data_IF_181765431440
#
_entry.id   IF_181765431440
#
_cell.length_a   1.000
_cell.length_b   1.000
_cell.length_c   1.000
_cell.angle_alpha   90.00
_cell.angle_beta   90.00
_cell.angle_gamma   90.00
#
_symmetry.space_group_name_H-M   'P 1'
#
loop_
_entity.id
_entity.type
_entity.pdbx_description
1 polymer ?
#
# COMPACT_ATOMS: atom_id res chain seq x y z
N UNK A 1 -15.35 11.50 -56.50
CA UNK A 1 -16.30 11.07 -57.87
C UNK A 1 -17.14 10.33 -57.07
N UNK A 2 -18.49 10.43 -57.01
CA UNK A 2 -19.91 9.69 -56.97
C UNK A 2 -19.91 8.65 -55.87
N UNK A 3 -20.63 9.14 -54.51
CA UNK A 3 -21.72 9.59 -54.49
C UNK A 3 -22.98 9.01 -55.34
N UNK A 4 -23.69 7.90 -54.14
CA UNK A 4 -25.28 7.61 -54.35
C UNK A 4 -25.89 7.13 -52.88
N UNK A 5 -26.78 7.96 -53.05
CA UNK A 5 -28.18 7.93 -52.44
C UNK A 5 -28.65 7.04 -52.65
N UNK A 6 -29.56 5.96 -51.44
CA UNK A 6 -31.10 5.67 -51.54
C UNK A 6 -31.76 5.87 -49.99
N UNK A 7 -32.41 6.45 -50.19
CA UNK A 7 -33.68 6.67 -49.02
C UNK A 7 -34.68 5.62 -49.63
N UNK A 8 -35.45 4.52 -48.83
CA UNK A 8 -36.89 4.20 -49.03
C UNK A 8 -37.61 3.93 -47.17
N UNK A 9 -38.76 4.90 -47.57
CA UNK A 9 -39.49 5.26 -46.89
C UNK A 9 -40.38 3.80 -46.46
N UNK A 10 -40.58 2.97 -45.22
CA UNK A 10 -41.89 2.52 -44.74
C UNK A 10 -42.64 2.79 -44.26
N UNK A 11 -43.62 3.07 -44.51
CA UNK A 11 -45.08 3.15 -43.41
C UNK A 11 -46.00 2.27 -43.02
N UNK A 12 -45.65 2.04 -41.42
CA UNK A 12 -46.55 0.92 -40.96
C UNK A 12 -47.31 0.75 -39.68
N UNK A 13 -48.37 1.40 -39.87
CA UNK A 13 -49.60 1.00 -38.95
C UNK A 13 -49.63 1.01 -37.49
N UNK A 14 -49.99 2.22 -36.83
CA UNK A 14 -50.54 2.25 -35.60
C UNK A 14 -51.30 0.59 -35.14
N UNK A 15 -51.14 -0.01 -34.11
CA UNK A 15 -51.45 -0.53 -33.37
C UNK A 15 -51.59 -0.40 -31.98
N UNK A 16 -52.97 0.42 -31.24
CA UNK A 16 -53.05 0.47 -30.01
C UNK A 16 -53.96 -0.80 -29.37
N UNK A 17 -52.69 -1.45 -28.20
CA UNK A 17 -52.93 -2.11 -27.85
C UNK A 17 -53.08 -1.88 -26.14
N UNK A 18 -54.37 -1.29 -25.72
CA UNK A 18 -54.78 -1.01 -24.47
C UNK A 18 -53.70 -2.22 -23.28
N UNK A 19 -52.85 -1.82 -22.57
CA UNK A 19 -52.25 -3.30 -22.06
C UNK A 19 -52.80 -2.54 -20.60
N UNK A 20 -53.74 -3.25 -19.83
CA UNK A 20 -53.62 -2.52 -18.36
C UNK A 20 -52.72 -3.27 -17.48
N UNK A 21 -51.90 -2.41 -17.11
CA UNK A 21 -51.09 -2.55 -16.17
C UNK A 21 -51.32 -2.92 -14.51
N UNK A 22 -51.29 -4.31 -14.23
CA UNK A 22 -51.18 -4.52 -12.98
C UNK A 22 -50.78 -4.21 -11.53
N UNK A 23 -50.81 -3.58 -10.90
CA UNK A 23 -49.97 -2.92 -9.94
C UNK A 23 -48.76 -3.80 -9.45
N UNK A 24 -47.56 -3.78 -9.66
CA UNK A 24 -46.75 -4.85 -9.03
C UNK A 24 -46.34 -4.52 -7.69
N UNK A 25 -47.10 -5.61 -6.63
CA UNK A 25 -46.44 -5.61 -5.26
C UNK A 25 -45.22 -5.38 -5.47
N UNK A 26 -44.84 -4.55 -4.47
CA UNK A 26 -43.23 -3.72 -4.72
C UNK A 26 -42.94 -5.09 -3.42
N UNK A 27 -42.02 -6.15 -3.31
CA UNK A 27 -41.63 -6.99 -2.43
C UNK A 27 -40.28 -5.75 -1.77
N UNK A 28 -41.16 -5.72 -0.09
CA UNK A 28 -39.57 -4.86 -0.07
C UNK A 28 -38.86 -5.78 0.51
N UNK A 29 -37.64 -5.63 0.05
CA UNK A 29 -36.32 -5.96 0.20
C UNK A 29 -36.35 -6.00 1.54
N UNK A 30 -35.43 -7.29 2.11
CA UNK A 30 -35.09 -7.40 3.62
C UNK A 30 -33.44 -6.61 3.59
N UNK A 31 -34.14 -5.50 5.36
CA UNK A 31 -33.31 -4.51 5.08
C UNK A 31 -32.11 -4.79 5.02
N UNK A 32 -31.17 -4.47 4.82
CA UNK A 32 -29.39 -5.08 5.32
C UNK A 32 -29.56 -4.73 6.50
N UNK A 33 -28.96 -6.37 7.47
CA UNK A 33 -28.35 -6.31 8.65
C UNK A 33 -27.63 -5.09 8.74
N UNK A 34 -27.88 -4.49 10.09
CA UNK A 34 -27.07 -3.65 10.90
C UNK A 34 -25.75 -4.14 11.05
N UNK A 35 -24.74 -3.00 10.07
CA UNK A 35 -23.39 -3.23 9.73
C UNK A 35 -22.79 -3.60 11.82
N UNK A 36 -22.59 -4.72 11.80
CA UNK A 36 -21.69 -5.30 13.09
C UNK A 36 -21.06 -4.07 13.40
N UNK A 37 -20.50 -3.50 14.42
CA UNK A 37 -20.02 -2.21 14.52
C UNK A 37 -18.61 -3.27 15.31
N UNK A 38 -17.49 -3.03 14.73
CA UNK A 38 -16.17 -3.43 14.34
C UNK A 38 -15.84 -3.48 16.37
N UNK A 39 -15.17 -4.50 17.09
CA UNK A 39 -14.58 -4.17 18.06
C UNK A 39 -13.30 -4.04 17.69
N UNK A 40 -12.49 -2.69 18.42
CA UNK A 40 -10.96 -2.33 18.12
C UNK A 40 -10.59 -3.74 18.94
N UNK A 41 -9.15 -4.06 18.20
CA UNK A 41 -8.10 -4.77 18.61
C UNK A 41 -6.89 -3.77 18.86
N UNK A 42 -5.97 -4.60 19.83
CA UNK A 42 -4.49 -4.11 19.94
C UNK A 42 -3.90 -4.42 18.88
N UNK A 43 -2.99 -3.25 18.44
CA UNK A 43 -2.11 -3.21 17.40
C UNK A 43 -1.02 -4.70 17.38
N UNK A 44 -0.93 -5.11 16.46
CA UNK A 44 -0.19 -6.46 16.30
C UNK A 44 1.71 -6.32 15.18
N UNK A 45 2.41 -6.98 15.56
CA UNK A 45 3.52 -6.53 15.07
C UNK A 45 3.54 -7.47 13.92
N UNK A 46 4.34 -7.06 12.44
CA UNK A 46 4.51 -7.10 11.35
C UNK A 46 5.53 -7.26 10.85
N UNK A 47 5.85 -7.58 9.45
CA UNK A 47 7.18 -7.21 8.90
C UNK A 47 7.83 -8.09 7.73
N UNK A 48 8.01 -9.07 8.00
CA UNK A 48 8.48 -10.38 6.84
C UNK A 48 7.65 -10.69 5.70
N UNK A 49 8.32 -10.59 5.01
CA UNK A 49 6.59 -11.04 3.63
C UNK A 49 5.90 -10.00 3.68
N UNK A 50 6.28 -8.53 4.00
CA UNK A 50 5.48 -7.42 3.29
C UNK A 50 6.08 -6.56 2.96
N UNK A 51 5.97 -5.78 1.97
CA UNK A 51 6.06 -4.23 1.84
C UNK A 51 5.30 -3.66 2.55
N UNK A 52 5.82 -2.15 3.45
CA UNK A 52 5.38 -1.36 4.10
C UNK A 52 5.68 0.10 3.83
N UNK A 53 4.28 1.02 3.92
CA UNK A 53 4.74 2.59 3.55
C UNK A 53 4.64 3.00 4.83
N UNK A 54 5.84 3.97 5.26
CA UNK A 54 5.49 5.18 6.46
C UNK A 54 5.20 6.31 6.06
N UNK A 55 3.83 6.94 6.49
CA UNK A 55 3.26 8.38 6.29
C UNK A 55 3.36 8.88 7.48
N UNK A 56 4.14 10.53 7.80
CA UNK A 56 3.63 11.29 8.78
C UNK A 56 2.70 12.21 8.97
N UNK A 57 1.66 12.00 10.22
CA UNK A 57 0.56 13.13 10.01
C UNK A 57 -0.24 13.14 9.28
N UNK A 58 -0.43 11.98 8.82
CA UNK A 58 -1.61 11.61 7.59
C UNK A 58 -2.54 10.79 8.30
N UNK A 59 -4.35 10.95 7.68
CA UNK A 59 -5.04 9.64 8.37
C UNK A 59 -4.88 9.03 7.48
N UNK A 60 -5.49 7.73 8.26
CA UNK A 60 -6.29 6.35 7.69
C UNK A 60 -6.41 6.80 6.38
N UNK A 61 -7.46 7.29 6.00
CA UNK A 61 -8.72 7.28 4.98
C UNK A 61 -7.84 8.22 4.19
N UNK A 62 -7.00 9.36 4.45
CA UNK A 62 -6.26 10.25 3.57
C UNK A 62 -5.48 9.11 2.77
N UNK A 63 -4.20 8.20 3.46
CA UNK A 63 -3.47 7.09 3.02
C UNK A 63 -4.31 6.67 2.17
N UNK A 64 -5.23 5.97 2.33
CA UNK A 64 -6.47 5.22 1.06
C UNK A 64 -6.56 5.40 0.19
N UNK A 65 -6.76 7.07 0.29
CA UNK A 65 -7.31 7.52 -1.24
C UNK A 65 -5.90 8.22 -1.70
N UNK A 66 -4.85 8.18 -1.07
CA UNK A 66 -3.54 8.97 -2.15
C UNK A 66 -3.10 7.54 -2.68
N UNK A 67 -3.29 6.37 -2.01
CA UNK A 67 -3.35 5.05 -2.54
C UNK A 67 -4.28 4.21 -3.46
N UNK A 68 -5.05 5.14 -3.69
CA UNK A 68 -5.99 4.96 -4.60
C UNK A 68 -6.88 3.41 -4.32
N UNK A 69 -7.00 3.27 -3.18
CA UNK A 69 -7.77 1.61 -2.69
C UNK A 69 -9.40 1.92 -2.96
N UNK A 70 -9.49 0.77 -3.42
CA UNK A 70 -10.71 0.40 -3.99
C UNK A 70 -11.44 -0.34 -2.81
N UNK A 71 -12.69 -0.20 -3.21
CA UNK A 71 -13.23 -0.98 -1.29
C UNK A 71 -13.16 -0.41 -0.08
N UNK A 72 -12.43 0.92 0.33
CA UNK A 72 -11.97 0.93 1.78
C UNK A 72 -12.95 0.84 2.72
N UNK A 73 -12.31 -0.21 4.08
CA UNK A 73 -13.52 -0.22 5.03
C UNK A 73 -12.69 -0.32 6.37
N UNK A 74 -13.34 -0.11 7.27
CA UNK A 74 -12.85 -0.58 8.96
C UNK A 74 -12.36 -1.78 9.30
N UNK A 75 -11.26 -2.16 9.55
CA UNK A 75 -10.90 -3.04 9.64
C UNK A 75 -10.17 -3.21 11.38
N UNK A 76 -9.98 -4.33 11.77
CA UNK A 76 -9.42 -4.86 12.85
C UNK A 76 -7.72 -5.41 12.40
N UNK A 77 -7.15 -5.19 13.34
CA UNK A 77 -5.63 -5.29 13.00
C UNK A 77 -5.15 -6.97 13.03
N UNK A 78 -6.44 -7.88 13.59
CA UNK A 78 -5.99 -9.43 12.97
C UNK A 78 -6.41 -9.41 11.44
N UNK A 79 -7.64 -8.77 11.09
CA UNK A 79 -8.14 -9.38 9.85
C UNK A 79 -7.31 -8.06 8.81
N UNK A 80 -7.20 -6.75 8.93
CA UNK A 80 -6.02 -6.14 8.72
C UNK A 80 -4.59 -6.52 8.22
N UNK A 81 -3.80 -7.21 8.98
CA UNK A 81 -2.41 -7.78 8.70
C UNK A 81 -3.42 -9.12 7.70
N UNK A 82 -3.86 -10.07 8.05
CA UNK A 82 -4.46 -11.35 7.34
C UNK A 82 -4.75 -10.96 6.01
N UNK A 83 -5.45 -9.65 5.40
CA UNK A 83 -6.10 -8.89 4.55
C UNK A 83 -4.58 -8.75 3.69
N UNK A 84 -3.52 -7.96 4.27
CA UNK A 84 -2.08 -7.74 4.12
C UNK A 84 -1.52 -8.80 3.31
N UNK A 85 -1.37 -10.21 4.22
CA UNK A 85 -0.51 -11.17 4.09
C UNK A 85 -0.94 -11.87 2.46
N UNK A 86 -2.66 -11.87 2.27
CA UNK A 86 -3.47 -11.56 1.24
C UNK A 86 -3.76 -11.37 0.15
N UNK A 87 -2.03 -10.02 -0.36
CA UNK A 87 -2.30 -8.81 -1.16
C UNK A 87 -3.54 -7.88 -1.28
N UNK A 88 -4.38 -7.56 0.16
CA UNK A 88 -4.61 -6.49 0.05
C UNK A 88 -4.21 -5.53 0.47
N UNK A 89 -4.13 -4.02 1.12
CA UNK A 89 -3.79 -3.40 1.74
C UNK A 89 -4.20 -2.91 2.94
N UNK A 90 -3.73 -2.94 3.99
CA UNK A 90 -3.88 -2.53 5.07
C UNK A 90 -3.35 -1.43 5.79
N UNK A 91 -4.10 -0.04 5.86
CA UNK A 91 -3.26 0.91 6.40
C UNK A 91 -3.87 1.42 8.21
N UNK A 92 -2.78 1.38 8.50
CA UNK A 92 -3.02 1.26 9.97
C UNK A 92 -3.49 2.69 11.08
N UNK A 93 -4.11 3.21 11.86
CA UNK A 93 -4.33 3.83 12.66
C UNK A 93 -3.32 4.64 12.92
N UNK A 94 -3.33 6.21 13.58
CA UNK A 94 -1.98 7.17 13.60
C UNK A 94 -1.10 5.89 14.94
N UNK A 95 0.25 5.99 14.66
CA UNK A 95 1.25 5.06 15.91
C UNK A 95 1.78 6.26 16.59
N UNK A 96 1.77 6.10 18.14
CA UNK A 96 2.90 6.76 18.35
C UNK A 96 3.19 8.44 18.25
N UNK A 97 3.69 9.42 19.17
CA UNK A 97 3.39 10.81 18.94
C UNK A 97 3.60 11.60 17.66
N UNK A 98 4.14 10.59 17.24
CA UNK A 98 4.66 11.29 15.99
C UNK A 98 3.89 11.51 14.83
N UNK A 99 2.16 10.25 15.14
CA UNK A 99 1.14 10.16 14.60
C UNK A 99 1.66 9.33 13.36
N UNK A 100 2.34 8.13 13.01
CA UNK A 100 2.82 7.35 12.04
C UNK A 100 1.83 6.80 11.37
N UNK A 101 1.44 6.82 10.21
CA UNK A 101 0.41 5.65 9.87
C UNK A 101 1.15 4.66 8.66
N UNK A 102 1.06 3.69 8.90
CA UNK A 102 1.61 2.46 8.32
C UNK A 102 0.23 1.81 7.14
N UNK A 103 0.80 1.71 5.84
CA UNK A 103 0.31 0.81 5.01
C UNK A 103 1.19 -0.15 4.51
N UNK A 104 0.50 -1.58 4.67
CA UNK A 104 0.90 -2.53 4.28
C UNK A 104 0.64 -3.57 3.51
N UNK A 105 1.60 -4.33 2.28
CA UNK A 105 0.49 -5.59 1.52
C UNK A 105 1.59 -5.98 0.99
N UNK A 106 1.70 -7.14 0.79
CA UNK A 106 2.29 -7.93 -0.53
C UNK A 106 2.62 -7.72 -2.00
N UNK A 107 1.56 -6.72 -1.83
CA UNK A 107 1.09 -6.36 -3.67
C UNK A 107 1.91 -5.09 -3.39
N UNK A 108 2.14 -4.41 -2.96
CA UNK A 108 3.06 -3.00 -2.97
C UNK A 108 4.14 -3.17 -4.03
N UNK A 109 4.60 -2.19 -5.11
CA UNK A 109 5.26 -2.48 -6.06
C UNK A 109 6.40 -2.69 -5.17
N UNK A 110 7.55 -3.50 -6.05
CA UNK A 110 8.79 -3.34 -5.71
C UNK A 110 9.80 -2.62 -6.43
N UNK A 111 11.27 -3.19 -5.89
CA UNK A 111 12.27 -2.05 -6.43
C UNK A 111 12.70 -2.57 -8.00
N UNK A 112 12.46 -4.02 -8.66
CA UNK A 112 12.52 -4.45 -9.63
C UNK A 112 13.60 -5.50 -9.15
N UNK A 113 14.69 -5.72 -10.48
CA UNK A 113 15.29 -6.64 -10.69
C UNK A 113 16.32 -6.52 -12.20
N UNK A 114 17.19 -7.58 -12.57
CA UNK A 114 17.54 -6.99 -14.27
C UNK A 114 16.60 -7.26 -14.81
N UNK A 115 15.80 -7.83 -14.68
CA UNK A 115 14.34 -8.51 -15.60
C UNK A 115 13.39 -7.80 -15.77
N UNK A 116 13.05 -7.19 -14.73
CA UNK A 116 11.82 -6.32 -13.92
C UNK A 116 11.93 -5.07 -13.66
N UNK A 117 11.59 -3.61 -14.45
CA UNK A 117 11.43 -2.55 -13.99
C UNK A 117 11.31 -2.00 -12.43
N UNK A 118 11.87 -1.39 -12.09
CA UNK A 118 11.61 -0.56 -10.96
C UNK A 118 9.89 0.39 -11.15
N UNK A 119 9.17 -0.62 -10.52
CA UNK A 119 8.37 -0.22 -10.35
C UNK A 119 7.75 0.35 -9.25
N UNK A 120 8.60 0.55 -7.90
CA UNK A 120 7.98 1.17 -6.67
C UNK A 120 8.51 2.90 -6.87
N UNK A 121 9.51 3.11 -6.97
CA UNK A 121 10.19 4.75 -7.39
C UNK A 121 8.94 5.68 -7.97
N UNK A 122 8.16 5.46 -9.33
CA UNK A 122 7.43 6.02 -9.57
C UNK A 122 5.91 6.10 -8.32
N UNK A 123 5.69 5.62 -8.07
CA UNK A 123 4.60 5.14 -7.18
C UNK A 123 4.88 6.41 -5.56
N UNK A 124 6.20 6.05 -5.31
CA UNK A 124 6.96 6.89 -4.38
C UNK A 124 7.18 8.30 -4.55
N UNK A 125 7.74 9.05 -5.54
CA UNK A 125 7.59 10.23 -6.19
C UNK A 125 6.21 10.70 -6.19
N UNK A 126 5.29 9.95 -6.38
CA UNK A 126 4.00 10.44 -6.53
C UNK A 126 3.25 10.73 -5.22
N UNK A 127 3.48 9.51 -4.17
CA UNK A 127 2.73 9.86 -2.97
C UNK A 127 4.19 10.49 -1.96
N UNK A 128 5.35 10.93 -1.91
CA UNK A 128 5.81 11.82 -1.89
C UNK A 128 5.54 13.36 -1.81
N UNK A 129 4.84 13.51 -2.88
CA UNK A 129 4.31 15.02 -3.84
C UNK A 129 2.83 14.84 -2.82
N UNK A 130 1.80 14.08 -2.78
CA UNK A 130 1.13 14.20 -2.04
C UNK A 130 1.00 14.47 -0.42
N UNK A 131 1.70 13.74 0.48
CA UNK A 131 1.78 13.98 1.70
C UNK A 131 3.29 14.28 2.18
N UNK A 132 3.96 15.39 1.46
CA UNK A 132 5.30 15.64 1.65
C UNK A 132 6.58 14.78 1.75
N UNK A 133 6.05 13.69 2.34
CA UNK A 133 7.33 11.94 2.62
C UNK A 133 6.82 11.21 2.70
N UNK A 134 7.48 10.14 2.23
CA UNK A 134 7.31 8.78 2.29
C UNK A 134 8.18 8.06 2.70
N UNK A 135 8.19 6.78 3.67
CA UNK A 135 9.30 6.30 3.42
C UNK A 135 8.44 4.96 2.85
N UNK A 136 9.48 4.05 2.64
CA UNK A 136 9.42 2.34 2.46
C UNK A 136 10.59 1.22 2.66
N UNK A 137 9.51 0.58 2.96
CA UNK A 137 10.51 -1.05 3.18
C UNK A 137 10.13 -2.33 2.57
N UNK A 138 11.13 -3.05 2.59
CA UNK A 138 10.53 -3.90 2.00
C UNK A 138 11.64 -5.10 2.52
N UNK A 139 11.33 -6.24 3.07
CA UNK A 139 12.13 -7.69 3.28
C UNK A 139 11.39 -8.96 2.85
N UNK A 140 12.02 -9.75 2.05
CA UNK A 140 11.40 -11.11 1.40
C UNK A 140 12.40 -11.99 1.39
N UNK A 141 12.20 -13.10 2.75
CA UNK A 141 13.08 -14.16 2.57
C UNK A 141 13.51 -15.09 1.34
N UNK A 142 11.85 -14.81 0.76
CA UNK A 142 12.68 -16.00 -0.91
C UNK A 142 13.55 -15.85 -1.82
N UNK A 143 13.46 -14.09 -2.03
CA UNK A 143 14.52 -13.86 -2.73
C UNK A 143 15.74 -12.72 -2.16
N UNK A 144 15.73 -12.97 -0.49
CA UNK A 144 17.08 -12.64 0.28
C UNK A 144 16.51 -10.83 -0.39
N UNK A 145 15.29 -10.06 -0.63
CA UNK A 145 15.17 -8.81 -0.83
C UNK A 145 15.08 -8.18 0.56
N UNK A 146 16.31 -6.91 0.45
CA UNK A 146 16.10 -6.08 1.58
C UNK A 146 16.01 -4.35 1.14
N UNK A 147 15.11 -3.66 1.54
CA UNK A 147 14.98 -2.73 0.54
C UNK A 147 14.76 -1.62 1.96
N UNK A 148 15.14 -0.21 1.68
CA UNK A 148 14.44 0.66 2.40
C UNK A 148 14.61 2.21 1.35
N UNK A 149 13.98 2.74 1.33
CA UNK A 149 13.60 4.73 0.80
C UNK A 149 13.12 5.79 1.36
N UNK A 150 13.48 6.51 1.06
CA UNK A 150 13.07 8.15 2.01
C UNK A 150 12.98 8.81 0.38
N UNK A 151 11.76 9.03 0.24
CA UNK A 151 11.30 10.26 -0.76
C UNK A 151 10.54 11.53 0.04
N UNK A 152 10.78 12.82 -0.91
CA UNK A 152 10.68 14.28 -0.06
C UNK A 152 10.50 14.63 -1.11
N UNK A 153 8.87 15.32 -1.22
CA UNK A 153 8.36 16.42 -2.22
C UNK A 153 8.89 15.82 -3.87
N UNK A 154 8.30 14.87 -3.88
CA UNK A 154 8.38 13.95 -5.06
C UNK A 154 10.51 13.48 -5.77
N UNK A 155 10.94 13.59 -4.49
CA UNK A 155 12.50 13.54 -4.67
C UNK A 155 13.31 12.53 -3.49
N UNK A 156 13.98 11.54 -4.26
CA UNK A 156 14.82 10.48 -3.70
C UNK A 156 15.53 11.73 -2.52
N UNK A 157 15.30 11.44 -1.18
CA UNK A 157 16.66 11.05 -0.26
C UNK A 157 17.72 10.45 0.14
N UNK A 158 16.95 8.98 -0.45
CA UNK A 158 17.71 7.62 -0.01
C UNK A 158 17.22 6.61 -0.47
N UNK A 159 17.58 5.87 -1.17
CA UNK A 159 17.23 4.30 -1.48
C UNK A 159 18.19 3.58 -1.77
N UNK A 160 18.17 2.44 -1.02
CA UNK A 160 18.80 0.82 -1.05
C UNK A 160 17.62 -0.15 -1.06
N UNK A 161 18.38 -1.29 -2.13
CA UNK A 161 17.31 -2.34 -2.42
C UNK A 161 18.42 -3.43 -2.73
N UNK A 162 18.31 -4.50 -1.74
CA UNK A 162 19.46 -5.27 -1.97
C UNK A 162 18.80 -7.24 -2.27
N UNK A 163 19.25 -7.86 -3.47
CA UNK A 163 18.99 -8.92 -3.78
C UNK A 163 19.87 -9.85 -3.25
N UNK A 164 20.22 -10.33 -2.17
CA UNK A 164 21.00 -11.62 -1.60
C UNK A 164 21.43 -12.63 -2.05
N UNK A 165 20.58 -13.29 -3.16
CA UNK A 165 20.17 -14.33 -4.01
C UNK A 165 21.87 -13.90 -4.96
N UNK A 166 21.85 -12.48 -5.66
CA UNK A 166 22.09 -12.25 -6.53
C UNK A 166 23.26 -11.42 -6.21
N UNK A 167 23.70 -10.38 -5.25
CA UNK A 167 24.75 -10.18 -4.65
C UNK A 167 24.59 -8.92 -4.92
N UNK A 168 23.12 -8.75 -5.39
CA UNK A 168 23.20 -7.25 -6.51
C UNK A 168 22.57 -5.86 -5.82
N UNK A 169 23.09 -4.51 -5.63
CA UNK A 169 21.89 -3.68 -5.69
C UNK A 169 21.29 -3.29 -6.46
N UNK A 170 20.23 -3.51 -6.50
CA UNK A 170 19.47 -2.63 -7.50
C UNK A 170 18.72 -1.74 -7.32
N UNK A 171 19.12 -0.92 -6.17
CA UNK A 171 18.95 0.56 -5.84
C UNK A 171 19.76 1.07 -4.72
N UNK A 172 20.55 2.07 -5.44
CA UNK A 172 21.93 2.42 -4.53
C UNK A 172 22.31 3.88 -4.27
N UNK A 173 21.16 4.91 -4.23
CA UNK A 173 20.60 6.50 -4.63
C UNK A 173 20.97 6.73 -3.32
N UNK A 174 21.76 8.10 -2.99
CA UNK A 174 21.83 8.95 -1.92
C UNK A 174 22.92 8.15 -1.49
N UNK A 175 23.67 8.95 -0.48
CA UNK A 175 24.32 8.82 0.87
C UNK A 175 24.21 7.99 1.98
N UNK A 176 24.04 7.49 2.98
CA UNK A 176 23.74 6.50 4.07
C UNK A 176 23.14 8.02 4.95
N UNK A 177 21.80 7.84 5.34
CA UNK A 177 21.23 8.93 6.83
C UNK A 177 22.36 8.96 7.61
N UNK A 178 21.95 10.32 8.46
CA UNK A 178 22.51 10.60 9.86
C UNK A 178 21.72 8.76 10.88
N UNK A 179 20.87 8.59 10.96
CA UNK A 179 20.32 7.28 11.42
C UNK A 179 21.01 6.02 10.94
N UNK A 180 21.16 5.97 9.69
CA UNK A 180 21.89 4.79 9.30
C UNK A 180 23.34 4.73 9.23
N UNK A 181 24.19 6.10 9.75
CA UNK A 181 25.50 5.84 9.94
C UNK A 181 25.51 5.54 11.14
N UNK A 182 24.61 5.86 12.30
CA UNK A 182 24.70 5.78 13.72
C UNK A 182 24.13 4.37 14.21
N UNK A 183 23.45 3.68 13.30
CA UNK A 183 23.33 1.92 13.17
C UNK A 183 24.62 1.52 12.65
N UNK A 184 25.56 1.97 12.27
CA UNK A 184 26.54 1.37 11.35
C UNK A 184 26.28 0.74 10.02
N UNK A 185 24.94 1.27 9.66
CA UNK A 185 24.78 0.62 8.48
C UNK A 185 25.19 1.58 7.35
N UNK A 186 26.45 1.59 6.81
CA UNK A 186 27.00 2.38 5.96
C UNK A 186 27.07 1.66 4.42
N UNK A 187 26.19 1.29 3.97
CA UNK A 187 25.57 0.48 2.74
C UNK A 187 25.67 1.51 1.74
N UNK A 188 26.42 1.54 0.68
CA UNK A 188 26.74 2.57 -0.25
C UNK A 188 26.75 1.79 -2.21
N UNK A 189 26.22 0.89 -1.92
CA UNK A 189 26.01 0.45 -3.27
C UNK A 189 27.22 -0.56 -3.49
N UNK A 190 27.89 -0.92 -2.81
CA UNK A 190 28.97 -1.65 -3.24
C UNK A 190 29.04 -2.68 -2.26
N UNK A 191 29.52 -3.92 -2.82
CA UNK A 191 29.49 -5.59 -1.86
C UNK A 191 30.53 -4.90 -0.40
N UNK A 192 30.56 -4.73 0.51
CA UNK A 192 31.25 -4.66 1.75
C UNK A 192 31.89 -6.10 2.21
N UNK A 193 32.57 -6.98 1.75
CA UNK A 193 32.79 -8.42 1.96
C UNK A 193 31.62 -9.36 1.80
N UNK A 194 31.33 -10.27 2.14
CA UNK A 194 30.16 -11.33 2.35
C UNK A 194 28.67 -11.00 2.84
N UNK A 195 28.54 -9.42 3.51
CA UNK A 195 27.50 -9.04 4.40
C UNK A 195 27.09 -8.13 3.65
N UNK A 196 25.84 -8.09 2.82
CA UNK A 196 24.85 -7.39 2.81
C UNK A 196 23.73 -6.64 3.54
N UNK A 197 22.91 -6.11 3.40
CA UNK A 197 21.47 -5.46 4.04
C UNK A 197 20.55 -6.73 4.15
N UNK A 198 20.31 -6.86 5.77
CA UNK A 198 19.26 -7.99 6.06
C UNK A 198 18.36 -7.58 6.44
N UNK A 199 17.00 -8.24 7.02
CA UNK A 199 15.85 -8.30 7.66
C UNK A 199 16.03 -6.75 9.01
N UNK A 200 16.85 -7.77 9.97
CA UNK A 200 17.56 -6.59 11.03
C UNK A 200 17.64 -5.37 11.09
N UNK A 201 18.27 -5.16 9.58
CA UNK A 201 18.57 -3.86 9.22
C UNK A 201 17.85 -3.14 8.37
N UNK A 202 16.56 -4.07 7.82
CA UNK A 202 15.17 -2.77 7.33
C UNK A 202 14.59 -2.60 8.68
N UNK A 203 14.04 -3.37 9.49
CA UNK A 203 13.57 -2.94 10.79
C UNK A 203 14.49 -1.71 11.78
N UNK A 204 15.57 -1.97 11.51
CA UNK A 204 16.18 -0.99 12.17
C UNK A 204 16.25 0.65 11.82
N UNK A 205 16.55 0.16 10.24
CA UNK A 205 16.07 1.67 10.03
C UNK A 205 14.56 2.16 9.81
N UNK A 206 13.72 0.77 9.77
CA UNK A 206 12.56 1.37 9.76
C UNK A 206 12.05 2.31 11.36
N UNK A 207 12.47 1.65 12.36
CA UNK A 207 12.51 1.87 13.55
C UNK A 207 13.34 3.83 13.84
N UNK A 208 14.43 3.57 13.26
CA UNK A 208 15.24 5.27 13.57
C UNK A 208 14.62 6.24 12.64
N UNK A 209 13.75 5.79 11.27
CA UNK A 209 13.24 7.30 10.55
C UNK A 209 11.77 7.02 11.29
N UNK A 210 10.68 6.05 11.46
CA UNK A 210 9.64 5.69 11.57
C UNK A 210 9.35 5.20 12.91
N UNK A 211 8.87 4.04 12.58
CA UNK A 211 8.29 2.98 13.78
C UNK A 211 8.83 2.07 13.11
N UNK A 212 9.34 0.74 13.88
CA UNK A 212 9.49 -0.79 13.54
C UNK A 212 8.59 -1.27 13.87
N UNK A 213 8.05 -1.96 12.81
CA UNK A 213 6.08 -2.65 13.00
C UNK A 213 6.62 -4.00 13.62
N UNK A 214 7.80 -4.90 13.60
CA UNK A 214 7.64 -5.87 14.09
C UNK A 214 7.23 -5.82 15.70
N UNK A 215 7.57 -4.56 16.29
CA UNK A 215 7.44 -4.46 18.01
C UNK A 215 6.58 -4.03 17.99
N UNK A 216 5.45 -3.24 17.41
CA UNK A 216 4.07 -2.66 17.88
C UNK A 216 3.26 -3.70 18.94
N UNK A 217 3.37 -4.62 18.97
CA UNK A 217 2.75 -5.51 20.00
C UNK A 217 3.39 -5.48 21.34
N UNK A 218 4.34 -5.38 21.82
CA UNK A 218 4.83 -5.20 23.20
C UNK A 218 4.82 -3.80 23.10
N UNK A 219 4.51 -2.64 22.11
CA UNK A 219 4.18 -1.31 22.85
C UNK A 219 2.46 -1.41 23.18
N UNK A 220 2.29 -0.34 24.70
CA UNK A 220 1.25 -0.40 25.27
C UNK A 220 0.47 0.85 24.52
N UNK A 221 0.23 0.36 23.07
CA UNK A 221 -0.93 0.89 21.99
C UNK A 221 -2.21 0.88 22.83
N UNK A 222 -3.17 1.58 22.67
CA UNK A 222 -4.68 1.18 22.70
C UNK A 222 -5.10 0.68 21.69
N UNK A 223 -6.45 -0.13 21.91
CA UNK A 223 -7.24 -0.99 21.02
C UNK A 223 -7.55 0.31 19.78
N UNK A 224 -7.63 -0.80 18.70
CA UNK A 224 -7.90 0.62 17.37
C UNK A 224 -8.31 -0.31 16.40
N UNK A 225 -8.74 0.59 15.23
CA UNK A 225 -8.96 0.35 13.98
C UNK A 225 -8.09 1.09 12.99
N UNK A 226 -7.85 -0.25 12.09
CA UNK A 226 -7.46 0.84 10.69
C UNK A 226 -8.30 0.58 9.24
N UNK A 227 -7.92 0.78 7.90
CA UNK A 227 -8.49 0.59 6.77
C UNK A 227 -7.99 -0.27 6.26
N UNK A 228 -9.07 -1.24 5.76
CA UNK A 228 -8.25 -1.59 4.79
C UNK A 228 -9.30 -2.23 3.41
N UNK A 229 -8.18 -1.74 1.94
CA UNK A 229 -8.89 -2.06 0.60
C UNK A 229 -8.13 -2.81 -0.41
N UNK A 230 -8.33 -2.53 -1.59
CA UNK A 230 -8.00 -3.46 -2.33
C UNK A 230 -6.87 -2.47 -3.54
N UNK A 231 -5.68 -2.85 -3.50
CA UNK A 231 -5.23 -2.51 -4.90
C UNK A 231 -5.85 -1.96 -6.26
N UNK A 232 -5.56 -0.73 -6.63
CA UNK A 232 -5.90 -0.54 -8.01
C UNK A 232 -6.02 -1.25 -9.15
#
# INVERSE_FOLDING_TARGET
MRALRFRDVILGVLLVGASAAAPACKKSQPAAPPASMLTPDTPQGFGPRLVWLAFRGASPEAVARGLQLNEPASSTWADGLKAAYQGRVFVTPPLGDAGWVLAASTRFPDPGDKKHPDAATPALVHLSQLFGEVQYFATYDVLDLHAWARFVKGAPVRKLAYLGADSTYVWADGDPTPEENKLGLVFAGKPVGDKGPNEENVFAVAGAWSIDPSTLQTRNLPPSLGVVGSPP
#
